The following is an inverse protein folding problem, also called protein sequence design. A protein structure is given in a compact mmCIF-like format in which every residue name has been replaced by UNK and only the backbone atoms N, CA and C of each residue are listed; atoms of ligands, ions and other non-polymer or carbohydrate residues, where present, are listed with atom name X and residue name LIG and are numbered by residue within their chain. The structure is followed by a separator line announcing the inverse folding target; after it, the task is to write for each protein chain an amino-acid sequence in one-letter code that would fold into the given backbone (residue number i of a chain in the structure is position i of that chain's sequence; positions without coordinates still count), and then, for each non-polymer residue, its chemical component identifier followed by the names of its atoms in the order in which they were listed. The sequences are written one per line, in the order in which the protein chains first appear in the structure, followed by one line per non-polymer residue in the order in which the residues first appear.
data_IF_079070139493
#
_entry.id   IF_079070139493
#
_cell.length_a   1.000
_cell.length_b   1.000
_cell.length_c   1.000
_cell.angle_alpha   90.00
_cell.angle_beta   90.00
_cell.angle_gamma   90.00
#
_symmetry.space_group_name_H-M   'P 1'
#
loop_
_entity.id
_entity.type
_entity.pdbx_description
1 polymer ?
#
# COMPACT_ATOMS: atom_id res chain seq x y z
N UNK A 1 -39.83 -11.87 19.02
CA UNK A 1 -38.73 -12.34 19.32
C UNK A 1 -37.34 -12.67 18.49
N UNK A 2 -37.88 -13.08 17.37
CA UNK A 2 -36.87 -13.36 15.82
C UNK A 2 -36.14 -12.36 15.70
N UNK A 3 -36.64 -10.73 15.71
CA UNK A 3 -35.86 -9.84 15.31
C UNK A 3 -34.75 -8.97 15.60
N UNK A 4 -34.66 -9.34 17.16
CA UNK A 4 -33.58 -9.26 17.95
C UNK A 4 -32.82 -10.09 18.38
N UNK A 5 -32.95 -11.19 17.83
CA UNK A 5 -31.94 -12.28 17.26
C UNK A 5 -31.40 -12.07 16.16
N UNK A 6 -31.96 -11.94 15.11
CA UNK A 6 -31.30 -11.19 13.94
C UNK A 6 -30.37 -10.18 14.03
N UNK A 7 -30.73 -8.86 14.52
CA UNK A 7 -30.21 -7.66 15.10
C UNK A 7 -29.05 -7.73 15.79
N UNK A 8 -28.74 -8.95 16.47
CA UNK A 8 -27.57 -9.28 17.83
C UNK A 8 -26.73 -9.94 16.64
N UNK A 9 -27.32 -10.68 16.02
CA UNK A 9 -26.23 -12.30 15.06
C UNK A 9 -25.75 -10.94 14.22
N UNK A 10 -26.57 -9.68 12.95
CA UNK A 10 -25.51 -8.94 12.55
C UNK A 10 -24.59 -8.23 12.87
N UNK A 11 -25.01 -7.46 14.55
CA UNK A 11 -24.29 -6.32 15.51
C UNK A 11 -23.08 -7.46 15.40
N UNK A 12 -23.00 -9.03 15.70
CA UNK A 12 -21.98 -9.62 16.15
C UNK A 12 -20.93 -9.62 14.95
N UNK A 13 -21.96 -10.44 13.75
CA UNK A 13 -21.18 -10.19 12.15
C UNK A 13 -20.31 -9.08 12.15
N UNK A 14 -20.73 -8.24 12.18
CA UNK A 14 -20.67 -6.46 11.91
C UNK A 14 -19.12 -6.47 12.30
N UNK A 15 -19.18 -6.73 13.99
CA UNK A 15 -18.08 -6.75 15.29
C UNK A 15 -17.11 -7.59 14.48
N UNK A 16 -17.18 -8.70 13.82
CA UNK A 16 -15.94 -9.61 13.41
C UNK A 16 -15.43 -9.13 12.26
N UNK A 17 -15.91 -8.57 11.31
CA UNK A 17 -15.62 -7.75 10.07
C UNK A 17 -14.56 -6.71 10.55
N UNK A 18 -14.74 -5.82 11.37
CA UNK A 18 -13.35 -4.63 12.34
C UNK A 18 -12.40 -5.48 13.06
N UNK A 19 -12.54 -6.91 13.54
CA UNK A 19 -11.17 -7.34 14.12
C UNK A 19 -10.30 -7.57 13.35
N UNK A 20 -9.37 -6.05 12.89
CA UNK A 20 -8.17 -6.53 12.56
C UNK A 20 -7.69 -7.05 14.33
N UNK A 21 -6.41 -7.94 13.52
CA UNK A 21 -5.79 -7.97 14.94
C UNK A 21 -4.18 -7.69 14.97
N UNK A 22 -4.44 -6.30 15.16
CA UNK A 22 -3.35 -5.41 14.80
C UNK A 22 -2.29 -5.64 15.89
N UNK A 23 -2.52 -6.16 17.12
CA UNK A 23 -1.36 -5.96 18.28
C UNK A 23 -1.39 -7.55 18.56
N UNK A 24 -0.24 -7.90 18.03
CA UNK A 24 0.40 -9.07 18.71
C UNK A 24 0.52 -9.56 19.57
N UNK A 25 -0.47 -9.65 20.64
CA UNK A 25 -1.33 -9.44 22.20
C UNK A 25 -2.03 -10.34 22.43
N UNK A 26 -1.67 -11.73 23.05
CA UNK A 26 -2.40 -12.45 23.07
C UNK A 26 -2.73 -12.50 25.28
N UNK A 27 -3.98 -13.07 25.30
CA UNK A 27 -4.46 -13.04 26.55
C UNK A 27 -3.65 -13.71 27.46
N UNK A 28 -2.69 -13.48 28.24
CA UNK A 28 -2.26 -14.42 29.56
C UNK A 28 -3.28 -14.97 30.37
N UNK A 29 -3.64 -15.96 30.61
CA UNK A 29 -4.35 -16.51 31.61
C UNK A 29 -4.06 -16.49 32.89
N UNK A 30 -2.56 -16.85 33.36
CA UNK A 30 -2.15 -16.92 34.71
C UNK A 30 -1.97 -15.20 35.11
N UNK A 31 -1.93 -14.15 34.44
CA UNK A 31 -1.97 -12.62 34.87
C UNK A 31 -2.93 -11.83 34.46
N UNK A 32 -4.07 -12.83 33.91
CA UNK A 32 -5.32 -11.85 33.76
C UNK A 32 -5.46 -10.89 32.40
N UNK A 33 -4.43 -10.92 31.97
CA UNK A 33 -3.98 -9.25 31.28
C UNK A 33 -3.68 -9.73 29.74
N UNK A 34 -3.89 -9.10 28.94
CA UNK A 34 -3.37 -8.80 27.42
C UNK A 34 -1.97 -8.90 27.26
N UNK A 35 -1.26 -9.44 26.85
CA UNK A 35 0.46 -9.33 26.97
C UNK A 35 0.82 -9.50 25.60
N UNK A 36 2.15 -9.02 25.36
CA UNK A 36 2.23 -8.86 23.85
C UNK A 36 3.06 -10.12 23.48
N UNK A 37 2.75 -11.08 22.43
CA UNK A 37 3.25 -11.93 21.85
C UNK A 37 4.42 -12.70 22.64
N UNK A 38 5.57 -11.76 21.86
CA UNK A 38 6.59 -12.17 21.85
C UNK A 38 6.93 -11.85 23.43
N UNK A 39 6.22 -11.59 24.37
CA UNK A 39 6.67 -11.33 25.68
C UNK A 39 6.95 -12.86 26.04
N UNK A 40 6.17 -14.22 25.70
CA UNK A 40 6.25 -15.26 26.46
C UNK A 40 7.60 -15.79 25.97
N UNK A 41 7.75 -16.76 26.98
CA UNK A 41 9.00 -17.08 26.64
C UNK A 41 9.10 -18.34 25.47
N UNK A 42 8.31 -19.08 25.54
CA UNK A 42 7.79 -20.04 24.26
C UNK A 42 8.08 -19.68 23.22
N UNK A 43 7.07 -18.24 23.20
CA UNK A 43 7.13 -17.73 21.42
C UNK A 43 8.12 -17.08 21.23
N UNK A 44 9.11 -16.45 22.21
CA UNK A 44 10.44 -15.85 22.08
C UNK A 44 11.59 -16.52 21.95
N UNK A 45 11.31 -18.19 22.14
CA UNK A 45 12.07 -18.67 21.75
C UNK A 45 12.13 -19.31 20.53
N UNK A 46 10.78 -19.45 19.94
CA UNK A 46 10.44 -20.46 18.58
C UNK A 46 10.52 -19.31 17.77
N UNK A 47 10.35 -17.72 18.29
CA UNK A 47 10.82 -16.63 17.34
C UNK A 47 12.46 -16.86 16.79
N UNK A 48 13.19 -17.07 17.89
CA UNK A 48 14.58 -16.79 17.85
C UNK A 48 15.41 -18.25 17.41
N UNK A 49 14.05 -19.02 17.08
CA UNK A 49 14.56 -20.34 16.81
C UNK A 49 14.52 -20.32 14.87
N UNK A 50 13.35 -19.72 14.46
CA UNK A 50 12.67 -19.62 13.42
C UNK A 50 13.94 -18.37 12.78
N UNK A 51 14.10 -17.35 13.47
CA UNK A 51 15.44 -16.43 12.77
C UNK A 51 16.48 -17.04 12.69
N UNK A 52 17.29 -18.08 13.68
CA UNK A 52 18.37 -18.63 13.45
C UNK A 52 18.32 -20.05 11.92
N UNK A 53 17.11 -20.41 11.91
CA UNK A 53 17.02 -21.00 11.13
C UNK A 53 16.86 -20.32 9.67
N UNK A 54 16.42 -19.37 9.47
CA UNK A 54 16.72 -18.42 8.32
C UNK A 54 17.78 -17.91 7.96
N UNK A 55 18.39 -17.61 9.36
CA UNK A 55 20.07 -17.37 8.83
C UNK A 55 20.93 -18.14 8.70
N UNK A 56 20.51 -19.58 8.97
CA UNK A 56 21.62 -20.77 8.34
C UNK A 56 21.35 -20.61 6.85
N UNK A 57 20.02 -20.81 6.46
CA UNK A 57 19.50 -21.06 4.85
C UNK A 57 19.92 -19.11 4.06
N UNK A 58 20.48 -18.26 4.63
CA UNK A 58 20.86 -16.84 4.30
C UNK A 58 22.49 -17.34 3.49
N UNK A 59 22.63 -17.08 2.22
CA UNK A 59 23.77 -16.68 1.42
C UNK A 59 23.95 -15.07 1.93
N UNK A 60 25.15 -15.19 2.27
CA UNK A 60 25.54 -13.73 2.08
C UNK A 60 26.30 -13.36 1.31
N UNK A 61 27.01 -14.71 0.12
CA UNK A 61 27.56 -13.77 -0.84
C UNK A 61 26.97 -14.67 -2.09
N UNK A 62 26.18 -14.03 -2.67
CA UNK A 62 25.58 -14.29 -4.12
C UNK A 62 26.90 -14.90 -5.00
N UNK A 63 28.08 -14.27 -4.72
CA UNK A 63 28.79 -14.77 -5.95
C UNK A 63 28.78 -15.68 -6.79
N UNK A 64 28.57 -15.94 -8.41
CA UNK A 64 28.09 -16.31 -9.40
C UNK A 64 26.88 -16.38 -9.83
N UNK A 65 26.41 -15.59 -8.38
CA UNK A 65 24.59 -15.25 -9.55
C UNK A 65 24.35 -14.97 -10.39
N UNK A 66 23.44 -14.64 -11.52
CA UNK A 66 23.07 -13.25 -12.30
C UNK A 66 21.73 -13.03 -12.14
N UNK A 67 20.95 -12.15 -11.77
CA UNK A 67 20.02 -11.59 -11.62
C UNK A 67 19.71 -10.45 -12.49
N UNK A 68 18.74 -11.36 -13.48
CA UNK A 68 17.97 -10.36 -14.03
C UNK A 68 16.38 -9.86 -13.97
N UNK A 69 16.96 -8.39 -13.74
CA UNK A 69 15.64 -8.03 -13.05
C UNK A 69 14.89 -7.52 -13.95
N UNK A 70 13.59 -6.76 -14.44
CA UNK A 70 13.05 -6.34 -15.07
C UNK A 70 11.94 -5.35 -14.44
N UNK A 71 11.99 -3.92 -15.86
CA UNK A 71 11.02 -2.71 -15.11
C UNK A 71 10.87 -2.50 -16.58
N UNK A 72 9.60 -1.40 -16.44
CA UNK A 72 9.31 -0.20 -17.63
C UNK A 72 10.00 0.76 -16.91
N UNK A 73 10.26 1.90 -17.82
CA UNK A 73 11.05 3.23 -17.46
C UNK A 73 9.74 3.97 -16.68
N UNK A 74 10.39 4.15 -15.32
CA UNK A 74 9.39 5.20 -14.24
C UNK A 74 10.37 6.21 -13.67
N UNK A 75 10.25 7.82 -13.99
CA UNK A 75 10.98 8.53 -13.78
C UNK A 75 11.28 8.82 -12.22
N UNK A 76 12.19 9.10 -11.86
CA UNK A 76 13.22 9.00 -11.18
C UNK A 76 12.55 7.68 -9.56
N UNK A 77 12.44 6.67 -10.46
CA UNK A 77 12.17 5.27 -9.66
C UNK A 77 13.06 4.09 -10.51
N UNK A 78 12.95 4.31 -11.36
CA UNK A 78 13.86 3.79 -13.14
C UNK A 78 13.85 3.99 -13.38
N UNK A 79 14.96 4.32 -13.83
CA UNK A 79 15.60 5.74 -15.29
C UNK A 79 16.36 4.08 -15.72
N UNK A 80 16.35 4.08 -17.07
CA UNK A 80 17.53 3.64 -17.90
C UNK A 80 18.33 4.52 -18.83
N UNK A 81 19.43 3.83 -18.79
CA UNK A 81 20.66 4.48 -19.23
C UNK A 81 21.46 3.77 -19.77
N UNK A 82 22.93 4.69 -20.85
CA UNK A 82 23.55 3.43 -21.29
C UNK A 82 23.29 2.26 -22.39
N UNK A 83 22.07 2.98 -23.13
CA UNK A 83 21.71 2.12 -24.13
C UNK A 83 20.97 0.52 -23.64
N UNK A 84 20.38 0.89 -22.26
CA UNK A 84 19.23 -0.15 -21.51
C UNK A 84 20.25 -1.26 -20.42
N UNK A 85 21.58 -0.65 -20.71
CA UNK A 85 22.04 -1.65 -19.59
C UNK A 85 22.77 -1.64 -18.42
N UNK A 86 21.97 0.15 -18.11
CA UNK A 86 22.21 0.09 -16.69
C UNK A 86 21.02 1.19 -16.24
N UNK A 87 21.08 1.09 -14.73
CA UNK A 87 19.53 1.29 -14.54
C UNK A 87 19.99 2.73 -13.25
N UNK A 88 19.24 3.97 -13.12
CA UNK A 88 19.71 5.04 -11.92
C UNK A 88 17.65 5.20 -11.53
N UNK A 89 18.19 6.48 -10.21
CA UNK A 89 16.77 6.10 -9.54
C UNK A 89 16.38 5.40 -8.32
N UNK A 90 15.42 5.95 -7.20
CA UNK A 90 15.08 5.36 -6.21
C UNK A 90 15.70 3.45 -6.16
N UNK A 91 14.85 3.17 -7.14
CA UNK A 91 14.96 1.86 -7.44
C UNK A 91 15.88 0.99 -7.88
N UNK A 92 16.41 1.49 -8.84
CA UNK A 92 17.76 1.70 -9.89
C UNK A 92 19.38 1.38 -8.96
N UNK A 93 19.08 2.56 -8.19
CA UNK A 93 20.39 2.94 -7.15
C UNK A 93 20.61 1.48 -6.12
N UNK A 94 19.29 1.43 -5.59
CA UNK A 94 19.10 0.67 -4.63
C UNK A 94 19.17 -1.03 -5.40
N UNK A 95 19.13 -1.78 -6.41
CA UNK A 95 19.95 -2.56 -7.02
C UNK A 95 20.76 -2.90 -7.31
N UNK A 96 21.85 -1.87 -7.57
CA UNK A 96 23.36 -2.02 -8.12
C UNK A 96 23.84 -1.70 -6.09
N UNK A 97 23.38 -1.12 -5.07
CA UNK A 97 23.67 -1.12 -3.64
C UNK A 97 23.26 -2.45 -3.67
N UNK A 98 22.53 -3.47 -3.52
CA UNK A 98 21.98 -4.73 -3.50
C UNK A 98 23.29 -5.81 -4.47
N UNK A 99 23.36 -5.38 -5.42
CA UNK A 99 24.64 -6.63 -6.30
C UNK A 99 25.81 -6.17 -5.50
N UNK A 100 26.51 -5.09 -4.96
CA UNK A 100 27.52 -4.80 -4.27
C UNK A 100 27.64 -5.43 -3.17
N UNK A 101 26.51 -5.26 -2.39
CA UNK A 101 26.52 -6.21 -0.95
C UNK A 101 25.98 -7.55 -0.69
N UNK A 102 25.54 -8.14 -2.05
CA UNK A 102 25.65 -9.67 -1.72
C UNK A 102 26.29 -10.29 -3.39
N UNK A 103 27.10 -9.41 -3.43
CA UNK A 103 28.12 -9.90 -5.12
C UNK A 103 27.64 -10.60 -6.06
N UNK A 104 26.61 -10.03 -6.80
CA UNK A 104 25.77 -10.78 -7.55
C UNK A 104 25.89 -9.93 -9.00
N UNK A 105 26.23 -10.82 -10.17
CA UNK A 105 25.57 -9.41 -11.38
C UNK A 105 24.34 -9.55 -11.74
N UNK A 106 24.27 -7.95 -11.97
CA UNK A 106 23.00 -7.22 -11.89
C UNK A 106 23.17 -7.21 -13.27
N UNK A 107 21.50 -7.55 -13.96
CA UNK A 107 21.31 -7.67 -15.33
C UNK A 107 19.98 -6.74 -15.47
N UNK A 108 20.01 -5.22 -15.79
CA UNK A 108 18.65 -5.07 -15.89
C UNK A 108 18.26 -4.96 -17.46
N UNK A 109 17.14 -5.21 -17.43
CA UNK A 109 15.92 -5.89 -18.68
C UNK A 109 15.00 -4.59 -18.47
N UNK A 110 14.96 -3.79 -19.81
CA UNK A 110 13.79 -2.51 -19.92
C UNK A 110 12.47 -3.34 -20.67
N UNK A 111 11.34 -3.00 -20.21
CA UNK A 111 10.72 -3.59 -20.79
C UNK A 111 9.64 -1.93 -21.46
N UNK A 112 9.58 -1.86 -23.02
CA UNK A 112 8.81 -0.53 -23.29
C UNK A 112 6.69 -0.62 -22.83
N UNK A 113 6.39 -1.46 -22.70
CA UNK A 113 5.35 -1.71 -22.52
C UNK A 113 4.85 -1.47 -20.65
N UNK A 114 4.16 -0.91 -20.69
CA UNK A 114 3.54 -0.11 -19.23
C UNK A 114 2.75 -1.31 -18.71
N UNK A 115 2.78 -2.27 -18.85
CA UNK A 115 2.03 -3.49 -18.40
C UNK A 115 2.62 -4.60 -17.26
N UNK A 116 2.11 -4.12 -16.12
CA UNK A 116 2.50 -4.90 -14.86
C UNK A 116 2.06 -6.34 -14.95
N UNK A 117 1.31 -6.87 -15.45
CA UNK A 117 0.63 -8.35 -15.62
C UNK A 117 -0.48 -8.29 -14.96
N UNK A 118 -1.29 -9.45 -15.72
CA UNK A 118 -2.93 -9.87 -15.57
C UNK A 118 -2.86 -11.17 -16.05
N UNK A 119 -3.73 -12.33 -14.83
CA UNK A 119 -4.20 -13.25 -15.47
C UNK A 119 -5.03 -13.16 -17.14
N UNK A 120 -4.96 -13.68 -17.72
CA UNK A 120 -5.65 -13.65 -18.89
C UNK A 120 -6.67 -15.44 -18.92
N UNK A 121 -7.77 -15.26 -19.50
CA UNK A 121 -8.43 -15.92 -19.30
C UNK A 121 -8.17 -17.61 -20.03
N UNK A 122 -7.07 -17.80 -20.56
CA UNK A 122 -6.57 -19.07 -21.02
C UNK A 122 -5.84 -19.60 -19.66
N UNK A 123 -5.72 -18.29 -17.96
CA UNK A 123 -4.87 -18.92 -17.20
C UNK A 123 -3.73 -18.05 -16.95
N UNK A 124 -2.77 -17.95 -18.46
CA UNK A 124 -1.29 -17.46 -18.55
C UNK A 124 -1.41 -16.01 -17.99
N UNK A 125 -0.15 -15.76 -18.08
CA UNK A 125 -0.21 -14.05 -17.33
C UNK A 125 0.60 -13.33 -18.33
N UNK A 126 0.31 -12.24 -17.99
CA UNK A 126 0.85 -11.59 -19.23
C UNK A 126 1.91 -10.39 -18.43
N UNK A 127 2.88 -9.37 -19.39
CA UNK A 127 3.08 -8.19 -18.77
C UNK A 127 4.52 -8.79 -17.73
N UNK A 128 5.04 -7.88 -17.25
CA UNK A 128 6.34 -8.61 -16.20
C UNK A 128 5.99 -9.63 -15.29
N UNK A 129 4.98 -9.74 -15.00
CA UNK A 129 4.67 -11.09 -14.18
C UNK A 129 4.46 -12.37 -15.10
N UNK A 130 4.15 -12.24 -15.89
CA UNK A 130 4.23 -13.12 -17.21
C UNK A 130 5.44 -13.51 -17.59
N UNK A 131 6.70 -12.43 -17.87
CA UNK A 131 8.23 -12.65 -18.05
C UNK A 131 8.56 -13.51 -17.08
N UNK A 132 8.36 -13.39 -15.49
CA UNK A 132 8.74 -13.99 -14.36
C UNK A 132 8.26 -15.30 -14.74
N UNK A 133 6.65 -15.70 -14.47
CA UNK A 133 6.33 -16.87 -15.34
C UNK A 133 6.97 -17.83 -16.39
N UNK A 134 7.11 -17.16 -17.20
CA UNK A 134 8.44 -17.71 -18.29
C UNK A 134 9.90 -17.66 -18.42
N UNK A 135 10.22 -17.58 -16.97
CA UNK A 135 11.47 -17.58 -16.86
C UNK A 135 12.55 -16.23 -17.70
N UNK A 136 12.12 -15.38 -18.35
CA UNK A 136 12.25 -14.49 -19.07
C UNK A 136 13.02 -13.87 -18.02
N UNK A 137 12.79 -13.47 -17.11
CA UNK A 137 13.56 -12.17 -15.95
C UNK A 137 13.44 -13.35 -14.74
N UNK A 138 14.21 -12.98 -13.45
CA UNK A 138 13.94 -13.60 -12.06
C UNK A 138 13.61 -12.81 -10.87
N UNK A 139 13.61 -11.00 -11.38
CA UNK A 139 12.97 -10.14 -10.52
C UNK A 139 12.19 -9.28 -11.21
N UNK A 140 11.41 -8.38 -10.73
CA UNK A 140 10.50 -7.35 -10.96
C UNK A 140 11.63 -5.91 -9.93
N UNK A 141 12.12 -5.07 -10.72
CA UNK A 141 12.52 -4.10 -9.50
C UNK A 141 12.08 -3.33 -8.58
N UNK A 142 10.45 -3.60 -8.71
CA UNK A 142 9.37 -2.45 -7.96
C UNK A 142 8.48 -3.65 -8.15
N UNK A 143 7.26 -3.31 -6.93
CA UNK A 143 6.00 -3.92 -6.96
C UNK A 143 5.79 -3.38 -6.25
N UNK A 144 4.15 -3.10 -6.50
CA UNK A 144 2.95 -2.70 -5.19
C UNK A 144 3.04 -4.14 -4.69
N UNK A 145 2.59 -3.82 -3.67
CA UNK A 145 2.14 -5.69 -2.84
C UNK A 145 0.23 -5.58 -3.35
N UNK A 146 0.36 -7.04 -3.93
CA UNK A 146 -1.12 -7.34 -4.56
C UNK A 146 -1.55 -8.86 -3.78
N UNK A 147 -2.41 -9.31 -3.29
CA UNK A 147 -2.77 -10.04 -2.62
C UNK A 147 -2.98 -11.45 -3.74
N UNK A 148 -3.66 -10.73 -4.80
CA UNK A 148 -4.17 -11.26 -5.97
C UNK A 148 -2.91 -12.25 -6.80
N UNK A 149 -1.48 -12.02 -6.52
CA UNK A 149 0.02 -12.14 -7.20
C UNK A 149 0.35 -13.40 -6.68
N UNK A 150 -0.27 -13.77 -4.94
CA UNK A 150 0.94 -14.73 -4.33
C UNK A 150 0.56 -16.32 -5.22
N UNK A 151 0.06 -16.35 -5.87
CA UNK A 151 0.12 -17.67 -6.54
C UNK A 151 1.05 -17.88 -6.96
N UNK A 152 2.27 -16.98 -7.86
CA UNK A 152 3.08 -16.71 -8.90
C UNK A 152 4.36 -16.30 -8.78
N UNK A 153 3.67 -14.76 -7.56
CA UNK A 153 5.38 -14.54 -7.32
C UNK A 153 5.21 -13.95 -5.62
N UNK A 154 6.76 -14.43 -5.21
CA UNK A 154 7.09 -13.88 -3.77
C UNK A 154 7.17 -12.43 -3.58
N UNK A 155 6.97 -11.53 -2.59
CA UNK A 155 7.39 -10.32 -1.87
C UNK A 155 8.53 -10.51 -1.13
N UNK A 156 9.51 -9.62 -1.32
CA UNK A 156 10.27 -9.44 -0.09
C UNK A 156 9.47 -8.45 0.68
N UNK A 157 10.64 -7.73 1.81
CA UNK A 157 9.57 -7.13 2.72
C UNK A 157 9.57 -5.57 2.54
N UNK A 158 8.51 -4.75 2.10
CA UNK A 158 8.10 -3.59 1.80
C UNK A 158 9.17 -2.47 2.27
N UNK A 159 9.79 -1.77 1.36
CA UNK A 159 10.49 -0.89 1.35
C UNK A 159 10.54 0.37 1.69
N UNK A 160 9.07 1.01 1.37
CA UNK A 160 8.20 1.89 2.38
C UNK A 160 7.01 1.49 2.06
N UNK A 161 5.64 2.17 2.95
CA UNK A 161 4.24 2.07 2.76
C UNK A 161 3.65 3.25 2.06
N UNK A 162 3.17 3.22 0.84
CA UNK A 162 2.35 4.39 0.20
C UNK A 162 1.12 4.32 0.63
N UNK A 163 0.26 5.54 0.72
CA UNK A 163 -1.14 5.90 0.89
C UNK A 163 -1.51 6.39 -0.38
N UNK A 164 -2.71 5.98 -1.05
CA UNK A 164 -3.35 6.19 -2.06
C UNK A 164 -3.93 7.88 -1.69
N UNK A 165 -3.86 9.30 -2.26
CA UNK A 165 -4.43 10.08 -2.05
C UNK A 165 -5.21 10.78 -3.30
N UNK A 166 -6.64 11.09 -3.88
CA UNK A 166 -6.99 11.78 -4.96
C UNK A 166 -6.61 13.01 -4.84
N UNK A 167 -6.10 13.55 -5.84
CA UNK A 167 -6.04 14.95 -6.12
C UNK A 167 -7.15 15.23 -6.64
N UNK A 168 -7.87 16.68 -6.35
CA UNK A 168 -8.72 17.28 -7.03
C UNK A 168 -8.13 18.42 -7.31
N UNK A 169 -8.25 19.18 -8.55
CA UNK A 169 -8.18 20.39 -9.09
C UNK A 169 -9.15 21.10 -8.53
N UNK A 170 -9.41 22.26 -7.78
CA UNK A 170 -10.32 22.57 -7.09
C UNK A 170 -10.99 23.97 -8.88
N UNK A 171 -12.55 23.77 -8.54
CA UNK A 171 -13.16 25.19 -9.82
C UNK A 171 -13.50 26.09 -8.71
N UNK A 172 -12.73 26.67 -9.11
CA UNK A 172 -12.92 28.75 -8.42
C UNK A 172 -14.08 28.69 -9.68
N UNK A 173 -15.66 28.52 -8.77
CA UNK A 173 -17.01 29.12 -9.12
C UNK A 173 -17.06 30.44 -8.44
N UNK A 174 -16.74 31.57 -9.12
CA UNK A 174 -17.39 33.00 -8.85
C UNK A 174 -18.81 32.73 -8.69
N UNK A 175 -19.64 32.38 -7.49
CA UNK A 175 -21.11 32.81 -7.37
C UNK A 175 -21.30 34.72 -6.83
N UNK A 176 -21.80 35.14 -8.04
CA UNK A 176 -21.93 36.82 -7.53
C UNK A 176 -23.25 36.82 -6.48
N UNK A 177 -23.98 36.04 -6.30
CA UNK A 177 -25.63 35.70 -5.72
C UNK A 177 -25.08 35.19 -3.97
N UNK A 178 -23.56 34.91 -3.45
CA UNK A 178 -23.66 34.39 -2.44
C UNK A 178 -24.16 35.54 -1.36
N UNK A 179 -24.48 36.83 -1.44
CA UNK A 179 -24.42 37.63 -0.70
C UNK A 179 -26.21 36.89 -0.03
N UNK A 180 -27.29 36.80 -1.04
CA UNK A 180 -28.14 36.74 -0.87
C UNK A 180 -28.33 34.97 -0.47
N UNK A 181 -27.47 34.37 -0.52
CA UNK A 181 -27.32 33.00 -0.15
C UNK A 181 -27.21 32.85 1.90
N UNK A 182 -26.43 34.11 1.99
CA UNK A 182 -26.20 33.94 3.65
C UNK A 182 -27.14 33.89 4.67
N UNK A 183 -28.61 34.23 3.91
CA UNK A 183 -29.88 34.11 4.62
C UNK A 183 -30.97 33.58 4.31
N UNK A 184 -31.75 33.37 5.06
CA UNK A 184 -33.29 32.83 4.24
C UNK A 184 -34.01 34.21 4.16
N UNK A 185 -34.92 34.07 3.45
CA UNK A 185 -35.70 35.16 2.48
C UNK A 185 -36.78 36.15 3.84
N UNK A 186 -37.20 35.31 4.49
CA UNK A 186 -37.55 35.66 5.67
C UNK A 186 -36.74 36.60 6.55
N UNK A 187 -35.47 36.27 6.65
CA UNK A 187 -34.47 37.14 7.53
C UNK A 187 -33.94 38.61 6.78
N UNK A 188 -33.64 38.47 5.45
CA UNK A 188 -33.83 39.81 4.87
C UNK A 188 -34.87 40.45 5.09
N UNK A 189 -36.09 39.93 5.08
CA UNK A 189 -37.20 41.08 5.56
C UNK A 189 -37.20 41.36 6.90
N UNK A 190 -36.69 40.18 7.91
CA UNK A 190 -36.87 40.93 9.34
C UNK A 190 -35.57 42.05 9.41
N UNK A 191 -34.27 42.13 8.29
CA UNK A 191 -33.32 42.83 8.75
C UNK A 191 -33.95 44.56 7.85
N UNK A 192 -34.96 44.21 6.93
CA UNK A 192 -35.57 45.47 6.24
C UNK A 192 -35.76 46.40 7.26
N UNK A 193 -37.31 45.61 7.78
CA UNK A 193 -37.99 45.58 8.67
C UNK A 193 -37.36 46.43 9.96
N UNK A 194 -36.31 46.32 11.01
CA UNK A 194 -35.19 46.52 11.86
C UNK A 194 -34.83 47.73 11.36
N UNK A 195 -34.44 48.00 9.89
CA UNK A 195 -33.90 49.30 9.52
C UNK A 195 -35.13 50.01 9.60
N UNK A 196 -36.23 49.76 8.77
CA UNK A 196 -37.30 51.33 9.13
C UNK A 196 -37.76 51.36 10.24
N UNK A 197 -37.61 50.44 11.58
CA UNK A 197 -37.69 50.84 13.09
C UNK A 197 -36.98 52.12 13.00
N UNK A 198 -36.01 51.69 12.95
CA UNK A 198 -34.42 52.17 13.71
C UNK A 198 -34.38 53.93 12.89
N UNK A 199 -34.79 53.60 11.76
CA UNK A 199 -34.96 55.19 11.05
C UNK A 199 -36.04 55.80 11.71
N UNK A 200 -37.23 55.46 12.02
CA UNK A 200 -38.27 56.04 13.09
C UNK A 200 -38.20 56.17 13.98
N UNK A 201 -37.26 55.48 14.94
CA UNK A 201 -36.99 55.61 16.45
C UNK A 201 -36.04 56.76 16.53
N UNK A 202 -34.73 57.04 15.38
CA UNK A 202 -33.83 58.30 15.66
C UNK A 202 -34.89 59.19 15.03
#
# INVERSE_FOLDING_TARGET
MATRFVLTVAILHLMIWDCYAVSGVIWHKQQQKFVQLFSIPEFAALQQENLAKRRATEKPDMSGEVVKAVYYEEKNIVMFYDNDTKVNGVCGDLWHVLAEYLNFTFIPIRVTNRNFGERLENGSQNGLVGMLARNEAQVIMRSGFYPSRFDIVDFTTPLWRSRFHIYVRPKWQFNNTWVFTLFSWQMWFYILFLFIILSYVV
#
